data_IF_465990445633
#
_entry.id   IF_465990445633
#
_cell.length_a   1.000
_cell.length_b   1.000
_cell.length_c   1.000
_cell.angle_alpha   90.00
_cell.angle_beta   90.00
_cell.angle_gamma   90.00
#
_symmetry.space_group_name_H-M   'P 1'
#
loop_
_entity.id
_entity.type
_entity.pdbx_description
1 polymer ?
#
# COMPACT_ATOMS: atom_id res chain seq x y z
N UNK A 1 4.19 -28.69 5.37
CA UNK A 1 4.16 -28.05 3.83
C UNK A 1 4.42 -26.53 3.95
N UNK A 2 5.58 -26.28 3.29
CA UNK A 2 5.40 -24.35 2.92
C UNK A 2 5.01 -24.55 2.01
N UNK A 3 3.95 -23.46 1.88
CA UNK A 3 2.54 -23.79 0.63
C UNK A 3 2.68 -21.78 0.74
N UNK A 4 3.49 -21.52 -0.22
CA UNK A 4 3.72 -20.06 -0.51
C UNK A 4 2.28 -19.65 -1.44
N UNK A 5 1.38 -18.63 -1.08
CA UNK A 5 0.67 -18.07 -1.90
C UNK A 5 0.95 -16.56 -2.33
N UNK A 6 0.42 -16.86 -3.88
CA UNK A 6 0.94 -15.28 -4.73
C UNK A 6 -0.48 -15.11 -5.28
N UNK A 7 -0.97 -13.97 -4.52
CA UNK A 7 -2.85 -13.27 -4.97
C UNK A 7 -1.95 -11.75 -5.90
N UNK A 8 -2.84 -11.79 -6.74
CA UNK A 8 -2.83 -10.14 -7.55
C UNK A 8 -3.79 -9.19 -7.20
N UNK A 9 -3.53 -8.37 -6.77
CA UNK A 9 -4.46 -7.15 -6.83
C UNK A 9 -3.99 -6.09 -7.36
N UNK A 10 -4.80 -5.32 -7.53
CA UNK A 10 -4.92 -3.41 -7.95
C UNK A 10 -5.63 -2.54 -7.51
N UNK A 11 -5.16 -1.61 -7.50
CA UNK A 11 -5.96 -0.19 -7.01
C UNK A 11 -6.20 0.61 -7.99
N UNK A 12 -7.03 0.82 -8.16
CA UNK A 12 -7.58 1.99 -9.44
C UNK A 12 -7.53 3.68 -9.11
N UNK A 13 -8.04 3.72 -7.48
CA UNK A 13 -7.97 5.09 -6.98
C UNK A 13 -7.27 4.85 -5.63
N UNK A 14 -6.60 6.11 -4.82
CA UNK A 14 -6.38 5.56 -3.49
C UNK A 14 -7.14 6.85 -2.94
N UNK A 15 -8.58 7.43 -3.34
CA UNK A 15 -9.37 8.51 -2.60
C UNK A 15 -10.67 8.63 -3.21
N UNK A 16 -11.40 7.90 -3.18
CA UNK A 16 -11.70 7.04 -1.84
C UNK A 16 -10.66 5.30 -2.56
N UNK A 17 -10.09 5.17 -1.85
CA UNK A 17 -9.38 3.65 -2.10
C UNK A 17 -10.40 2.48 -2.69
N UNK A 18 -10.03 2.38 -4.00
CA UNK A 18 -10.39 1.25 -4.44
C UNK A 18 -9.85 0.34 -4.97
N UNK A 19 -9.24 -0.59 -4.14
CA UNK A 19 -8.71 -2.04 -4.39
C UNK A 19 -9.74 -2.85 -5.03
N UNK A 20 -8.94 -3.93 -6.04
CA UNK A 20 -9.73 -4.55 -6.42
C UNK A 20 -8.75 -6.07 -5.80
N UNK A 21 -9.85 -7.25 -5.70
CA UNK A 21 -8.77 -8.11 -4.98
C UNK A 21 -8.81 -9.53 -6.58
N UNK A 22 -7.92 -10.44 -6.95
CA UNK A 22 -8.17 -11.29 -7.70
C UNK A 22 -8.48 -12.76 -6.98
N UNK A 23 -9.82 -13.19 -6.94
CA UNK A 23 -10.46 -14.39 -6.03
C UNK A 23 -9.83 -15.40 -6.29
N UNK A 24 -8.64 -15.90 -7.43
CA UNK A 24 -8.07 -16.87 -8.43
C UNK A 24 -6.71 -16.74 -7.75
N UNK A 25 -5.63 -17.28 -7.05
CA UNK A 25 -4.10 -17.56 -6.79
C UNK A 25 -3.59 -18.73 -7.45
N UNK A 26 -1.93 -18.77 -7.36
CA UNK A 26 -1.23 -19.94 -7.46
C UNK A 26 -0.71 -20.23 -6.28
N UNK A 27 -0.04 -21.11 -6.03
CA UNK A 27 0.67 -21.93 -4.76
C UNK A 27 1.75 -22.30 -5.37
N UNK A 28 2.84 -21.96 -4.95
CA UNK A 28 4.28 -22.36 -5.17
C UNK A 28 4.86 -22.93 -3.86
N UNK A 29 5.42 -23.87 -4.59
CA UNK A 29 6.30 -25.33 -3.05
C UNK A 29 7.15 -25.15 -3.62
N UNK A 30 8.33 -25.57 -2.64
CA UNK A 30 9.83 -26.22 -2.50
C UNK A 30 9.71 -27.19 -3.45
N UNK A 31 11.04 -27.33 -3.99
CA UNK A 31 11.14 -28.32 -4.86
C UNK A 31 11.54 -29.82 -4.60
N UNK A 32 12.16 -29.45 -3.19
CA UNK A 32 12.22 -30.56 -2.10
C UNK A 32 11.34 -30.50 -0.65
N UNK A 33 11.54 -31.64 -0.44
CA UNK A 33 10.70 -32.01 1.02
C UNK A 33 11.28 -31.05 1.64
N UNK A 34 10.33 -30.50 2.90
CA UNK A 34 10.45 -29.50 3.68
C UNK A 34 11.54 -30.43 4.90
N UNK A 35 13.06 -29.60 5.28
CA UNK A 35 13.24 -30.43 6.61
C UNK A 35 14.35 -29.23 7.41
N UNK A 36 13.47 -29.17 8.40
CA UNK A 36 14.15 -27.67 9.38
C UNK A 36 15.30 -28.17 9.54
N UNK A 37 16.02 -29.31 9.82
CA UNK A 37 17.45 -29.63 9.87
C UNK A 37 18.38 -29.37 8.82
N UNK A 38 17.98 -29.37 7.65
CA UNK A 38 18.86 -29.06 6.29
C UNK A 38 19.15 -27.77 5.80
N UNK A 39 19.34 -26.67 6.89
CA UNK A 39 19.08 -25.30 6.07
C UNK A 39 20.02 -24.97 5.31
N UNK A 40 21.17 -25.95 4.91
CA UNK A 40 22.23 -25.82 3.71
C UNK A 40 21.15 -26.23 2.52
N UNK A 41 20.27 -26.79 2.55
CA UNK A 41 19.22 -27.12 1.24
C UNK A 41 18.45 -25.71 0.90
N UNK A 42 18.70 -25.29 -0.12
CA UNK A 42 18.11 -23.88 -0.76
C UNK A 42 16.98 -24.60 -1.13
N UNK A 43 16.89 -25.76 -1.85
CA UNK A 43 15.30 -26.32 -2.70
C UNK A 43 14.07 -26.36 -1.57
N UNK A 44 14.69 -27.06 -0.61
CA UNK A 44 13.51 -27.54 0.54
C UNK A 44 12.89 -25.99 1.22
N UNK A 45 13.71 -25.36 1.30
CA UNK A 45 13.61 -23.90 2.07
C UNK A 45 12.80 -22.58 1.48
N UNK A 46 13.42 -22.48 0.00
CA UNK A 46 13.02 -21.60 -0.99
C UNK A 46 12.48 -22.17 -2.49
N UNK A 47 10.65 -21.36 -2.31
CA UNK A 47 10.07 -21.63 -3.59
C UNK A 47 10.11 -20.57 -4.55
N UNK A 48 11.51 -19.58 -4.61
CA UNK A 48 11.37 -19.27 -6.12
C UNK A 48 11.77 -19.82 -7.11
N UNK A 49 11.39 -19.81 -8.23
CA UNK A 49 11.21 -20.06 -9.60
C UNK A 49 13.10 -19.93 -10.28
N UNK A 50 13.47 -18.77 -9.48
CA UNK A 50 14.72 -18.71 -9.97
C UNK A 50 15.67 -19.75 -9.12
N UNK A 51 15.39 -19.95 -8.16
CA UNK A 51 16.29 -21.21 -7.56
C UNK A 51 16.00 -22.55 -7.69
N UNK A 52 14.10 -22.82 -7.99
CA UNK A 52 13.84 -23.94 -8.52
C UNK A 52 14.50 -24.30 -10.24
N UNK A 53 14.51 -23.33 -10.61
CA UNK A 53 15.00 -23.95 -12.40
C UNK A 53 16.61 -24.38 -12.38
N UNK A 54 17.38 -24.45 -11.21
CA UNK A 54 18.55 -24.85 -11.18
C UNK A 54 18.74 -26.39 -10.65
N UNK A 55 17.83 -26.97 -10.42
CA UNK A 55 17.56 -28.22 -9.62
C UNK A 55 17.04 -28.98 -10.75
N UNK A 56 18.56 -30.42 -10.66
CA UNK A 56 18.45 -31.44 -11.25
C UNK A 56 16.57 -32.00 -11.37
N UNK A 57 16.19 -32.24 -12.62
CA UNK A 57 14.65 -32.61 -13.24
C UNK A 57 13.89 -31.69 -13.11
N UNK A 58 14.19 -29.83 -13.44
CA UNK A 58 13.29 -29.17 -13.09
C UNK A 58 12.16 -29.26 -14.15
N UNK A 59 12.76 -29.38 -15.56
CA UNK A 59 11.78 -29.00 -16.74
C UNK A 59 10.38 -30.04 -16.52
N UNK A 60 10.88 -31.62 -16.29
CA UNK A 60 9.72 -32.51 -16.01
C UNK A 60 9.09 -32.50 -15.08
N UNK A 61 9.54 -31.52 -13.75
CA UNK A 61 8.03 -31.74 -12.65
C UNK A 61 7.77 -29.89 -12.38
N UNK A 62 8.09 -28.98 -13.35
CA UNK A 62 7.61 -27.92 -13.08
C UNK A 62 6.44 -27.28 -12.99
N UNK A 63 5.76 -28.65 -13.00
CA UNK A 63 4.44 -28.19 -12.97
C UNK A 63 3.85 -28.66 -11.84
N UNK A 64 4.35 -29.71 -10.83
CA UNK A 64 4.56 -30.46 -9.91
C UNK A 64 4.67 -28.76 -8.25
N UNK A 65 5.12 -28.21 -8.82
CA UNK A 65 5.78 -27.34 -7.94
C UNK A 65 4.84 -25.94 -7.87
N UNK A 66 3.88 -26.19 -8.53
CA UNK A 66 2.70 -24.94 -8.64
C UNK A 66 1.22 -25.48 -8.31
N UNK A 67 0.26 -24.96 -7.77
CA UNK A 67 -1.13 -25.10 -7.82
C UNK A 67 -1.78 -24.09 -8.10
N UNK A 68 -3.03 -23.95 -8.61
CA UNK A 68 -4.11 -23.37 -8.34
C UNK A 68 -4.83 -23.11 -7.51
N UNK A 69 -5.39 -22.01 -7.23
CA UNK A 69 -6.07 -22.13 -5.77
C UNK A 69 -7.11 -22.99 -5.66
N UNK A 70 -7.87 -24.00 -6.76
CA UNK A 70 -8.79 -24.56 -6.54
C UNK A 70 -8.14 -25.69 -6.25
N UNK A 71 -7.21 -26.30 -6.31
CA UNK A 71 -6.54 -27.70 -6.09
C UNK A 71 -5.96 -27.88 -4.64
N UNK A 72 -5.66 -26.28 -4.27
CA UNK A 72 -5.75 -25.86 -2.58
C UNK A 72 -6.80 -26.03 -2.08
N UNK A 73 -7.50 -25.46 -2.15
CA UNK A 73 -8.87 -25.50 -1.62
C UNK A 73 -9.47 -27.18 -1.48
N UNK A 74 -9.34 -27.82 -2.35
CA UNK A 74 -9.47 -29.11 -2.43
C UNK A 74 -9.05 -30.02 -1.78
N UNK A 75 -7.52 -29.91 -1.84
CA UNK A 75 -6.16 -30.23 -0.72
C UNK A 75 -7.09 -29.92 0.74
N UNK A 76 -7.27 -28.95 1.01
CA UNK A 76 -7.97 -28.43 2.49
C UNK A 76 -9.14 -29.01 3.06
N UNK A 77 -9.97 -29.15 1.86
CA UNK A 77 -11.44 -29.59 2.49
C UNK A 77 -11.33 -31.60 2.59
N UNK A 78 -10.00 -32.12 2.45
CA UNK A 78 -9.96 -33.39 2.70
C UNK A 78 -9.27 -33.40 3.93
N UNK A 79 -8.79 -32.20 4.39
CA UNK A 79 -8.26 -31.97 5.78
C UNK A 79 -8.91 -32.30 7.15
N UNK A 80 -10.07 -32.20 6.61
CA UNK A 80 -11.02 -32.49 7.73
C UNK A 80 -11.04 -31.13 9.17
N UNK A 81 -10.82 -29.48 8.35
CA UNK A 81 -10.09 -29.05 9.91
C UNK A 81 -11.32 -28.81 10.78
N UNK A 82 -10.80 -28.66 12.00
CA UNK A 82 -11.60 -27.87 12.97
C UNK A 82 -10.60 -26.94 13.41
N UNK A 83 -11.77 -25.95 14.15
CA UNK A 83 -11.27 -24.54 14.60
C UNK A 83 -12.11 -23.66 15.61
N UNK A 84 -11.71 -23.54 16.75
CA UNK A 84 -12.68 -22.91 17.77
C UNK A 84 -13.51 -24.19 17.99
N UNK A 85 -13.52 -25.20 18.18
CA UNK A 85 -14.78 -26.76 18.00
C UNK A 85 -15.91 -26.63 17.09
N UNK A 86 -15.55 -25.80 15.95
CA UNK A 86 -16.13 -26.01 14.70
C UNK A 86 -15.64 -26.73 13.38
N UNK A 87 -16.13 -27.60 13.18
CA UNK A 87 -15.97 -28.43 11.14
C UNK A 87 -15.48 -26.72 10.58
N UNK A 88 -14.97 -26.51 10.09
CA UNK A 88 -14.74 -25.46 8.67
C UNK A 88 -15.37 -25.90 7.20
N UNK A 89 -16.02 -25.68 6.69
CA UNK A 89 -16.62 -26.38 5.17
C UNK A 89 -15.84 -26.26 4.11
N UNK A 90 -14.96 -24.98 4.03
CA UNK A 90 -14.41 -24.25 3.11
C UNK A 90 -13.25 -23.37 3.72
N UNK A 91 -12.16 -24.27 4.38
CA UNK A 91 -11.07 -23.60 4.90
C UNK A 91 -10.15 -22.36 3.87
N UNK A 92 -10.23 -22.54 2.70
CA UNK A 92 -10.09 -21.22 1.76
C UNK A 92 -10.61 -20.39 2.10
N UNK A 93 -11.78 -20.39 1.61
CA UNK A 93 -13.04 -18.99 1.99
C UNK A 93 -13.19 -18.22 3.19
N UNK A 94 -13.33 -19.62 3.88
CA UNK A 94 -13.29 -19.19 5.43
C UNK A 94 -12.58 -18.39 6.26
N UNK A 95 -11.25 -18.72 5.91
CA UNK A 95 -9.82 -18.44 6.55
C UNK A 95 -9.16 -17.65 5.89
N UNK A 96 -8.61 -18.62 4.49
CA UNK A 96 -7.24 -18.13 4.17
C UNK A 96 -7.21 -16.99 3.37
N UNK A 97 -8.31 -16.74 2.57
CA UNK A 97 -8.95 -16.21 1.50
C UNK A 97 -9.10 -14.51 2.00
N UNK A 98 -10.27 -14.46 3.29
CA UNK A 98 -10.76 -13.47 3.74
C UNK A 98 -9.35 -13.01 4.70
N UNK A 99 -8.49 -13.81 5.46
CA UNK A 99 -7.04 -12.94 6.12
C UNK A 99 -6.08 -12.41 5.16
N UNK A 100 -6.00 -12.94 4.08
CA UNK A 100 -5.04 -12.28 2.70
C UNK A 100 -5.89 -10.94 2.47
N UNK A 101 -7.24 -11.00 2.21
CA UNK A 101 -7.75 -9.37 1.59
C UNK A 101 -7.58 -8.78 2.65
N UNK A 102 -7.87 -9.32 3.56
CA UNK A 102 -7.78 -8.20 5.15
C UNK A 102 -6.10 -7.40 5.15
N UNK A 103 -5.21 -8.36 4.96
CA UNK A 103 -3.86 -7.95 4.93
C UNK A 103 -3.15 -6.71 3.82
N UNK A 104 -4.29 -7.35 2.72
CA UNK A 104 -4.20 -6.40 1.19
C UNK A 104 -4.44 -5.48 1.33
N UNK A 105 -6.01 -5.08 2.06
CA UNK A 105 -6.56 -4.14 2.30
C UNK A 105 -5.20 -3.13 3.38
N UNK A 106 -5.23 -3.67 4.52
CA UNK A 106 -3.85 -3.00 5.51
C UNK A 106 -3.02 -2.39 4.88
N UNK A 107 -2.40 -3.19 3.97
CA UNK A 107 -1.24 -2.67 3.62
C UNK A 107 -1.56 -1.20 2.66
N UNK A 108 -2.44 -1.27 1.75
CA UNK A 108 -3.10 -0.42 0.81
C UNK A 108 -3.45 0.63 1.92
N UNK A 109 -4.10 0.29 2.70
CA UNK A 109 -4.39 1.44 4.10
C UNK A 109 -3.26 2.63 4.27
N UNK A 110 -2.07 1.68 4.91
CA UNK A 110 -1.11 2.44 5.26
C UNK A 110 -0.32 3.38 4.24
N UNK A 111 -0.44 2.79 3.03
CA UNK A 111 0.41 3.18 2.39
C UNK A 111 -0.59 4.68 1.24
N UNK A 112 -1.34 4.41 2.03
CA UNK A 112 -2.72 5.52 0.76
C UNK A 112 -2.17 6.84 0.71
N UNK A 113 -2.05 7.22 2.27
CA UNK A 113 -1.45 8.87 2.44
C UNK A 113 -0.11 9.07 1.56
N UNK A 114 0.81 8.06 1.51
CA UNK A 114 1.94 8.53 0.90
C UNK A 114 1.61 8.56 -0.68
N UNK A 115 0.84 7.89 -1.74
CA UNK A 115 0.20 7.80 -2.76
C UNK A 115 -0.03 8.74 -3.53
N UNK A 116 0.64 9.67 -4.20
CA UNK A 116 -0.36 11.03 -5.06
C UNK A 116 -0.70 10.38 -5.99
N UNK A 117 -2.37 10.45 -5.56
CA UNK A 117 -3.26 10.32 -7.13
C UNK A 117 -2.97 10.65 -8.17
N UNK A 118 -2.80 9.88 -9.47
CA UNK A 118 -2.93 9.95 -10.50
C UNK A 118 -4.14 9.57 -11.32
N UNK A 119 -4.63 10.76 -12.18
CA UNK A 119 -5.79 10.04 -12.71
C UNK A 119 -5.89 9.29 -13.58
N UNK A 120 -6.54 8.06 -13.78
CA UNK A 120 -6.65 7.05 -14.85
C UNK A 120 -4.87 6.26 -14.46
N UNK A 121 -4.70 6.37 -13.47
CA UNK A 121 -3.41 5.18 -13.11
C UNK A 121 -3.60 4.38 -12.22
N UNK A 122 -3.39 3.18 -12.85
CA UNK A 122 -3.48 1.85 -12.00
C UNK A 122 -2.21 0.80 -11.69
N UNK A 123 -2.23 0.06 -10.44
CA UNK A 123 -1.07 -0.65 -10.51
C UNK A 123 -1.53 -2.23 -10.46
N UNK A 124 -0.57 -2.99 -10.43
CA UNK A 124 -0.71 -4.72 -10.61
C UNK A 124 0.68 -4.81 -9.10
N UNK A 125 -0.61 -5.35 -8.02
CA UNK A 125 0.79 -5.52 -7.23
C UNK A 125 -0.01 -7.35 -6.82
N UNK A 126 1.56 -8.01 -6.72
CA UNK A 126 1.47 -9.28 -6.38
C UNK A 126 2.09 -9.62 -4.71
N UNK A 127 1.24 -10.06 -4.12
CA UNK A 127 1.22 -10.15 -2.55
C UNK A 127 1.88 -11.65 -2.50
N UNK A 128 2.73 -11.68 -1.77
CA UNK A 128 2.97 -13.23 -1.35
C UNK A 128 2.60 -13.92 0.04
N UNK A 129 1.95 -14.37 0.12
CA UNK A 129 1.85 -15.33 1.85
C UNK A 129 2.37 -16.53 1.61
N UNK A 130 2.59 -16.83 3.57
CA UNK A 130 3.05 -17.84 3.80
C UNK A 130 1.65 -18.69 4.39
N UNK A 131 1.04 -19.48 4.18
CA UNK A 131 0.12 -19.96 5.07
C UNK A 131 0.96 -21.58 5.94
N UNK A 132 0.67 -20.78 7.45
CA UNK A 132 1.11 -21.93 8.50
C UNK A 132 0.47 -23.04 8.44
N UNK A 133 0.16 -24.14 9.80
CA UNK A 133 -0.22 -25.66 9.54
C UNK A 133 -1.53 -25.27 10.87
N UNK A 134 -1.37 -23.96 11.12
CA UNK A 134 -2.81 -23.74 11.74
C UNK A 134 -3.76 -22.85 11.12
N UNK A 135 -3.61 -22.36 9.17
CA UNK A 135 -4.09 -21.66 8.85
C UNK A 135 -3.83 -19.98 9.41
N UNK A 136 -3.27 -20.18 9.89
CA UNK A 136 -2.96 -18.15 9.82
C UNK A 136 -1.99 -17.73 8.86
N UNK A 137 -2.08 -16.69 8.13
CA UNK A 137 -1.76 -15.78 6.76
C UNK A 137 -0.62 -15.04 6.95
N UNK A 138 0.31 -15.02 6.56
CA UNK A 138 1.60 -14.51 7.06
C UNK A 138 1.60 -13.74 5.84
N UNK A 139 1.98 -12.31 5.66
CA UNK A 139 2.39 -11.34 4.58
C UNK A 139 3.87 -11.20 4.46
N UNK A 140 4.49 -11.91 3.15
CA UNK A 140 5.78 -11.95 3.32
C UNK A 140 6.18 -10.77 2.39
N UNK A 141 5.70 -10.39 1.21
CA UNK A 141 6.15 -8.89 0.70
C UNK A 141 4.91 -9.27 -0.65
N UNK A 142 5.55 -7.61 -0.87
CA UNK A 142 4.72 -6.52 -2.04
C UNK A 142 5.35 -6.62 -2.88
N UNK A 143 4.85 -6.95 -4.54
CA UNK A 143 5.71 -6.46 -5.54
C UNK A 143 5.07 -5.85 -6.23
N UNK A 144 5.92 -4.86 -6.52
CA UNK A 144 5.23 -3.71 -7.75
C UNK A 144 5.79 -4.62 -8.95
N UNK A 145 4.96 -4.68 -10.07
CA UNK A 145 5.23 -5.39 -11.17
C UNK A 145 5.34 -6.76 -11.24
N UNK A 146 4.10 -8.03 -10.53
CA UNK A 146 4.51 -9.28 -10.07
C UNK A 146 4.90 -9.88 -11.54
N UNK A 147 5.62 -10.81 -11.90
CA UNK A 147 6.23 -11.81 -12.90
C UNK A 147 4.60 -12.58 -13.55
N UNK A 148 4.22 -12.18 -14.69
CA UNK A 148 3.04 -12.23 -15.51
C UNK A 148 3.68 -13.43 -16.78
N UNK A 149 5.02 -13.98 -16.56
CA UNK A 149 5.25 -15.04 -17.25
C UNK A 149 4.46 -16.26 -17.27
N UNK A 150 4.61 -17.27 -18.61
CA UNK A 150 3.64 -18.43 -18.41
C UNK A 150 4.74 -19.46 -18.21
N UNK A 151 5.24 -19.61 -16.82
CA UNK A 151 6.54 -20.70 -16.74
C UNK A 151 5.72 -22.20 -16.33
N UNK A 152 4.73 -21.82 -16.07
CA UNK A 152 3.38 -23.74 -15.53
C UNK A 152 2.53 -23.48 -16.60
N UNK A 153 1.65 -24.32 -16.82
CA UNK A 153 0.12 -24.26 -17.63
C UNK A 153 -0.47 -24.02 -16.74
N UNK A 154 -0.34 -23.71 -15.44
CA UNK A 154 -1.16 -23.27 -13.82
C UNK A 154 -1.00 -21.43 -14.61
N UNK A 155 0.15 -20.66 -14.54
CA UNK A 155 -0.10 -19.69 -14.73
C UNK A 155 -0.09 -19.12 -16.16
N UNK A 156 0.11 -19.76 -17.05
CA UNK A 156 -0.60 -19.65 -18.27
C UNK A 156 -1.70 -19.61 -18.28
N UNK A 157 -2.59 -19.90 -17.68
CA UNK A 157 -4.54 -19.96 -17.62
C UNK A 157 -4.59 -19.00 -16.89
N UNK A 158 -4.09 -19.22 -15.93
CA UNK A 158 -4.87 -17.24 -14.78
C UNK A 158 -4.28 -16.32 -15.01
N UNK A 159 -2.78 -16.11 -15.67
CA UNK A 159 -2.08 -15.22 -16.27
C UNK A 159 -3.41 -14.48 -17.30
N UNK A 160 -3.72 -14.88 -18.71
CA UNK A 160 -4.12 -14.97 -19.63
C UNK A 160 -6.18 -14.33 -19.09
N UNK A 161 -6.47 -15.35 -18.40
CA UNK A 161 -7.52 -14.87 -18.20
C UNK A 161 -7.52 -13.56 -17.16
N UNK A 162 -6.88 -13.69 -16.02
CA UNK A 162 -6.47 -12.56 -15.26
C UNK A 162 -6.44 -10.86 -15.98
N UNK A 163 -5.79 -10.82 -16.72
CA UNK A 163 -5.61 -9.94 -18.10
C UNK A 163 -6.85 -9.18 -18.49
N UNK A 164 -7.50 -10.03 -18.61
CA UNK A 164 -8.50 -10.12 -19.45
C UNK A 164 -9.79 -9.44 -18.73
N UNK A 165 -10.18 -10.04 -17.29
CA UNK A 165 -10.90 -9.37 -16.60
C UNK A 165 -10.27 -7.97 -16.16
N UNK A 166 -8.99 -7.52 -15.80
CA UNK A 166 -8.23 -6.50 -15.07
C UNK A 166 -8.81 -5.74 -16.12
N UNK A 167 -8.67 -5.94 -17.80
CA UNK A 167 -9.23 -4.94 -18.92
C UNK A 167 -10.37 -4.41 -18.59
N UNK A 168 -11.27 -5.27 -17.77
CA UNK A 168 -12.78 -5.28 -18.26
C UNK A 168 -12.90 -4.63 -16.84
N UNK A 169 -12.65 -4.36 -15.84
CA UNK A 169 -12.74 -3.63 -14.40
C UNK A 169 -11.85 -2.35 -15.07
N UNK A 170 -10.85 -2.36 -15.61
CA UNK A 170 -10.50 -1.19 -15.91
C UNK A 170 -11.12 -0.16 -16.80
N UNK A 171 -11.68 -1.08 -17.99
CA UNK A 171 -12.31 -0.22 -19.03
C UNK A 171 -13.82 0.11 -18.68
N UNK A 172 -14.50 -1.05 -18.60
CA UNK A 172 -16.13 -1.06 -18.45
C UNK A 172 -16.82 -0.69 -16.88
N UNK A 173 -15.77 -0.69 -16.09
CA UNK A 173 -16.37 -0.67 -14.43
C UNK A 173 -15.87 0.85 -13.96
N UNK A 174 -14.23 0.86 -14.40
CA UNK A 174 -13.93 2.12 -13.53
C UNK A 174 -13.54 3.36 -15.00
N UNK A 175 -14.69 3.45 -15.21
CA UNK A 175 -14.66 4.29 -16.75
C UNK A 175 -13.08 5.51 -16.77
N UNK A 176 -11.85 4.52 -17.42
CA UNK A 176 -10.77 5.67 -17.27
C UNK A 176 -10.79 7.06 -17.59
N UNK A 177 -10.04 7.71 -16.62
CA UNK A 177 -9.99 9.17 -16.70
C UNK A 177 -11.12 10.28 -17.33
N UNK A 178 -12.44 9.74 -16.98
CA UNK A 178 -13.83 10.71 -17.13
C UNK A 178 -14.85 10.42 -16.19
N UNK A 179 -14.98 11.55 -15.20
CA UNK A 179 -16.68 11.50 -15.30
C UNK A 179 -16.59 12.86 -16.32
N UNK A 180 -17.96 12.96 -17.54
CA UNK A 180 -18.87 14.29 -17.95
C UNK A 180 -20.20 13.09 -17.85
N UNK A 181 -21.57 13.23 -17.50
CA UNK A 181 -22.66 12.47 -17.79
C UNK A 181 -23.18 10.43 -17.50
N UNK A 182 -23.95 10.88 -16.48
CA UNK A 182 -24.85 9.88 -16.54
C UNK A 182 -25.53 9.31 -17.91
N UNK A 183 -25.20 7.89 -18.77
CA UNK A 183 -26.26 7.97 -19.79
C UNK A 183 -27.53 7.76 -18.78
N UNK A 184 -28.49 8.24 -19.35
CA UNK A 184 -29.50 7.87 -18.21
C UNK A 184 -30.66 7.08 -19.07
N UNK A 185 -29.93 6.29 -19.79
CA UNK A 185 -30.53 4.99 -20.76
C UNK A 185 -30.63 3.76 -19.49
N UNK A 186 -31.28 3.26 -18.65
CA UNK A 186 -31.87 1.98 -17.94
C UNK A 186 -31.20 1.04 -18.98
N UNK A 187 -29.86 0.87 -19.17
CA UNK A 187 -29.16 -0.78 -19.41
C UNK A 187 -29.83 -1.59 -18.89
N UNK A 188 -30.17 -2.30 -19.54
CA UNK A 188 -30.96 -3.79 -18.49
C UNK A 188 -29.34 -4.08 -17.98
N UNK A 189 -29.46 -4.75 -16.78
CA UNK A 189 -28.39 -5.66 -15.90
C UNK A 189 -27.39 -5.95 -16.45
N UNK A 190 -26.85 -4.86 -16.87
CA UNK A 190 -25.17 -5.39 -17.51
C UNK A 190 -24.63 -6.03 -15.97
N UNK A 191 -24.46 -7.43 -16.18
CA UNK A 191 -23.70 -8.28 -14.78
C UNK A 191 -22.43 -7.44 -15.05
N UNK A 192 -22.35 -6.77 -13.76
CA UNK A 192 -20.78 -6.32 -13.28
C UNK A 192 -19.63 -7.23 -14.54
N UNK A 193 -19.23 -6.46 -15.13
CA UNK A 193 -18.33 -7.17 -16.01
C UNK A 193 -17.07 -7.08 -14.86
N UNK A 194 -16.61 -7.65 -13.88
CA UNK A 194 -15.48 -7.11 -12.83
C UNK A 194 -14.73 -8.77 -13.39
N UNK A 195 -15.63 -9.86 -13.66
CA UNK A 195 -14.99 -11.41 -13.71
C UNK A 195 -14.87 -11.55 -12.24
N UNK A 196 -13.35 -12.00 -12.04
CA UNK A 196 -12.98 -12.94 -11.04
C UNK A 196 -12.56 -11.54 -9.87
N UNK A 197 -12.19 -10.22 -10.27
CA UNK A 197 -12.15 -9.29 -9.61
C UNK A 197 -13.01 -9.29 -8.50
N UNK A 198 -12.93 -8.92 -6.94
CA UNK A 198 -13.85 -8.55 -6.25
C UNK A 198 -13.17 -7.15 -5.65
N UNK A 199 -13.82 -6.13 -5.67
CA UNK A 199 -13.66 -4.99 -4.60
C UNK A 199 -13.84 -5.21 -3.40
N UNK A 200 -12.54 -4.82 -2.92
CA UNK A 200 -12.44 -4.95 -1.24
C UNK A 200 -13.37 -3.78 -0.61
N UNK A 201 -13.81 -3.52 0.24
CA UNK A 201 -14.96 -2.99 1.27
C UNK A 201 -15.90 -2.45 0.16
N UNK A 202 -16.72 -2.76 -0.14
CA UNK A 202 -17.46 -2.12 -1.30
C UNK A 202 -18.38 -0.83 -0.50
N UNK A 203 -18.71 -1.22 0.74
CA UNK A 203 -19.71 -0.73 1.61
C UNK A 203 -18.86 0.52 1.95
N UNK A 204 -17.82 0.54 2.21
CA UNK A 204 -17.05 1.55 2.66
C UNK A 204 -16.24 3.08 1.71
N UNK A 205 -16.06 1.97 0.47
CA UNK A 205 -16.34 2.92 -0.86
C UNK A 205 -17.74 3.63 -0.97
N UNK A 206 -18.68 3.47 -1.00
CA UNK A 206 -19.99 3.73 -1.00
C UNK A 206 -20.15 4.98 -0.13
N UNK A 207 -19.87 4.77 1.54
CA UNK A 207 -19.33 5.72 2.32
C UNK A 207 -18.45 6.78 1.69
N UNK A 208 -17.65 6.97 1.58
CA UNK A 208 -16.63 8.11 1.11
C UNK A 208 -16.85 8.59 -0.34
N UNK A 209 -17.28 7.92 -1.12
CA UNK A 209 -18.17 8.37 -2.29
C UNK A 209 -19.29 9.26 -2.59
N UNK A 210 -20.67 9.05 -1.25
CA UNK A 210 -21.63 9.41 -0.64
C UNK A 210 -21.06 10.72 0.23
N UNK A 211 -19.67 10.43 1.05
CA UNK A 211 -20.16 12.37 2.32
C UNK A 211 -18.97 13.12 1.31
N UNK A 212 -18.18 12.63 0.37
CA UNK A 212 -17.20 13.47 -0.20
C UNK A 212 -16.60 13.72 0.79
N UNK A 213 -16.03 12.88 2.04
CA UNK A 213 -15.01 13.30 2.96
C UNK A 213 -13.72 12.71 2.39
N UNK A 214 -12.85 13.56 1.29
CA UNK A 214 -11.38 13.02 2.03
C UNK A 214 -11.26 12.98 3.33
N UNK A 215 -10.21 12.03 3.79
CA UNK A 215 -9.39 12.15 4.71
C UNK A 215 -9.03 14.16 4.95
N UNK A 216 -9.36 14.61 5.72
CA UNK A 216 -9.06 15.96 6.33
C UNK A 216 -8.24 15.94 7.02
N UNK A 217 -7.88 14.88 8.06
CA UNK A 217 -7.15 14.89 8.98
C UNK A 217 -5.52 15.10 8.45
N UNK A 218 -5.25 15.30 7.13
CA UNK A 218 -3.66 15.83 6.80
C UNK A 218 -3.97 17.36 6.65
N UNK A 219 -5.38 18.00 6.65
CA UNK A 219 -5.09 19.74 6.05
C UNK A 219 -5.50 20.53 7.52
N UNK A 220 -6.24 20.41 8.31
CA UNK A 220 -6.91 21.11 9.45
C UNK A 220 -5.73 21.17 10.42
N UNK A 221 -4.73 21.73 10.47
CA UNK A 221 -4.25 22.56 11.30
C UNK A 221 -4.95 23.81 11.71
N UNK A 222 -6.10 23.62 12.60
CA UNK A 222 -7.16 24.63 13.20
C UNK A 222 -6.12 25.92 13.74
N UNK A 223 -6.32 27.05 12.87
CA UNK A 223 -6.02 28.37 13.53
C UNK A 223 -7.19 28.58 14.40
N UNK A 224 -6.71 28.41 15.72
CA UNK A 224 -7.64 28.93 17.11
C UNK A 224 -7.51 31.19 16.70
N UNK A 225 -8.57 31.44 16.49
CA UNK A 225 -8.13 32.92 16.24
C UNK A 225 -9.77 33.25 16.20
N UNK A 226 -10.31 34.37 16.69
CA UNK A 226 -10.89 34.95 15.71
C UNK A 226 -10.36 35.33 14.53
N UNK A 227 -11.52 35.96 13.32
CA UNK A 227 -10.98 36.59 12.24
C UNK A 227 -11.37 38.02 12.30
N UNK A 228 -9.87 38.87 12.54
CA UNK A 228 -9.90 40.43 12.67
C UNK A 228 -10.45 40.45 11.13
N UNK A 229 -11.49 41.58 11.13
CA UNK A 229 -11.88 41.92 10.12
C UNK A 229 -11.04 43.46 9.72
N UNK A 230 -9.79 43.28 9.08
CA UNK A 230 -8.85 44.36 8.14
C UNK A 230 -10.27 44.77 7.13
N UNK A 231 -10.16 46.35 7.82
CA UNK A 231 -11.03 47.52 6.60
C UNK A 231 -10.37 47.48 5.45
N UNK A 232 -10.31 47.20 4.53
CA UNK A 232 -9.73 47.77 2.72
C UNK A 232 -9.38 49.19 3.16
N UNK A 233 -8.10 49.45 3.03
CA UNK A 233 -7.48 51.07 3.23
C UNK A 233 -8.14 51.78 1.78
N UNK A 234 -9.16 53.15 2.32
CA UNK A 234 -8.74 53.46 1.10
C UNK A 234 -7.78 54.42 -0.13
N UNK A 235 -7.59 54.25 -1.47
CA UNK A 235 -6.76 54.91 -2.18
C UNK A 235 -6.27 56.25 -1.63
N UNK A 236 -5.03 56.09 -1.48
CA UNK A 236 -4.08 56.99 -0.45
C UNK A 236 -3.60 56.64 1.48
N UNK A 237 -4.66 55.78 1.81
CA UNK A 237 -4.03 55.65 3.45
C UNK A 237 -2.87 54.54 3.70
N UNK A 238 -2.27 53.85 2.79
CA UNK A 238 -0.98 53.48 2.91
C UNK A 238 -0.11 54.74 2.81
N UNK A 239 0.81 54.63 4.17
CA UNK A 239 2.31 55.78 4.03
C UNK A 239 2.96 55.45 2.94
N UNK A 240 3.49 55.93 2.04
CA UNK A 240 4.82 55.76 1.40
C UNK A 240 5.52 55.67 2.53
N UNK A 241 6.19 55.06 3.38
CA UNK A 241 6.88 54.84 4.66
C UNK A 241 8.19 54.23 3.42
N UNK A 242 9.18 53.85 4.42
CA UNK A 242 10.58 53.41 4.25
C UNK A 242 10.21 51.91 4.41
N UNK A 243 10.86 51.10 3.68
CA UNK A 243 10.63 49.54 3.50
C UNK A 243 10.06 48.85 4.81
N UNK A 244 9.34 47.95 5.00
CA UNK A 244 8.51 47.78 6.07
C UNK A 244 9.94 46.83 7.02
N UNK A 245 10.81 46.63 6.52
CA UNK A 245 11.88 45.78 7.17
C UNK A 245 12.33 46.17 8.59
N UNK A 246 12.52 48.06 8.71
CA UNK A 246 13.08 48.83 9.38
C UNK A 246 12.16 49.55 10.45
N UNK A 247 10.48 49.37 10.56
CA UNK A 247 9.58 49.45 11.49
C UNK A 247 9.60 48.60 12.47
N UNK A 248 10.31 49.10 13.87
CA UNK A 248 9.96 48.05 15.12
C UNK A 248 8.55 47.81 15.27
N UNK A 249 7.30 48.78 14.98
CA UNK A 249 5.87 47.79 15.12
C UNK A 249 5.71 46.33 14.14
N UNK A 250 6.19 46.70 13.52
CA UNK A 250 6.15 45.50 12.33
C UNK A 250 7.56 44.17 12.79
N UNK A 251 8.19 44.71 13.49
CA UNK A 251 9.56 43.58 14.03
C UNK A 251 9.30 42.13 14.71
N UNK A 252 9.13 41.29 14.03
CA UNK A 252 9.00 39.79 14.72
C UNK A 252 9.38 39.85 16.56
N UNK A 253 10.52 40.19 16.31
CA UNK A 253 11.59 40.58 17.96
C UNK A 253 10.12 41.62 18.79
N UNK A 254 10.02 42.65 18.29
CA UNK A 254 9.23 43.51 19.30
C UNK A 254 7.68 43.12 19.36
N UNK A 255 7.46 42.17 18.85
CA UNK A 255 6.06 42.02 18.72
C UNK A 255 5.81 40.46 19.45
N UNK A 256 6.63 39.29 19.66
CA UNK A 256 6.87 38.74 20.43
C UNK A 256 7.64 39.34 21.69
N UNK A 257 8.47 40.14 22.03
CA UNK A 257 8.89 41.07 23.53
C UNK A 257 7.30 41.50 24.12
N UNK A 258 6.36 42.22 23.04
CA UNK A 258 5.11 42.45 23.62
C UNK A 258 4.48 41.03 24.51
N UNK A 259 4.30 40.39 23.13
CA UNK A 259 3.74 38.97 23.76
C UNK A 259 3.95 38.11 24.88
N UNK A 260 5.16 38.27 25.20
CA UNK A 260 5.67 37.62 26.57
C UNK A 260 5.55 38.90 27.98
N UNK A 261 5.37 39.98 27.56
CA UNK A 261 4.98 41.03 28.73
C UNK A 261 3.87 41.06 28.74
N UNK A 262 2.86 40.48 28.04
CA UNK A 262 1.62 40.52 27.91
C UNK A 262 1.09 38.93 28.73
N UNK A 263 1.72 38.40 29.14
CA UNK A 263 1.87 36.84 29.84
C UNK A 263 0.83 35.77 29.52
N UNK A 264 0.94 36.05 27.89
CA UNK A 264 0.10 34.76 27.32
C UNK A 264 1.43 33.64 26.91
N UNK A 265 2.25 33.27 27.19
CA UNK A 265 2.94 32.38 27.03
C UNK A 265 2.87 31.24 28.43
N UNK A 266 2.22 30.10 28.31
CA UNK A 266 2.31 29.12 29.42
C UNK A 266 4.00 28.53 29.32
N UNK A 267 4.91 28.49 30.57
CA UNK A 267 5.25 27.65 31.15
C UNK A 267 5.48 26.57 30.32
N UNK A 268 7.06 26.19 29.83
CA UNK A 268 7.70 24.61 29.34
C UNK A 268 8.27 24.53 30.61
N UNK A 269 7.96 22.78 31.43
CA UNK A 269 9.06 22.54 32.20
C UNK A 269 10.58 22.05 32.06
N UNK A 270 11.31 22.28 32.50
CA UNK A 270 13.04 22.43 32.57
C UNK A 270 13.14 21.24 31.94
N UNK A 271 14.62 21.71 30.90
CA UNK A 271 16.00 21.06 30.90
C UNK A 271 16.25 19.37 31.48
N UNK A 272 16.85 18.74 30.24
CA UNK A 272 17.87 17.93 30.31
C UNK A 272 18.73 18.01 28.86
N UNK A 273 20.17 18.73 29.51
CA UNK A 273 21.56 17.91 28.97
C UNK A 273 21.88 18.86 28.04
N UNK A 274 23.06 20.15 28.18
CA UNK A 274 23.90 20.04 27.26
C UNK A 274 25.02 19.48 26.14
N UNK A 275 25.75 19.15 25.24
CA UNK A 275 27.03 19.64 25.13
C UNK A 275 27.59 20.57 24.95
N UNK A 276 28.44 22.05 25.43
CA UNK A 276 29.22 22.82 24.75
C UNK A 276 30.01 22.74 23.17
N UNK A 277 29.52 23.82 22.86
CA UNK A 277 30.56 24.31 21.48
C UNK A 277 32.02 24.33 22.02
N UNK A 278 33.40 24.09 21.13
CA UNK A 278 34.42 24.20 21.24
C UNK A 278 34.92 24.59 19.54
N UNK A 279 34.75 25.57 18.80
CA UNK A 279 35.58 25.73 17.89
C UNK A 279 37.22 25.88 18.19
N UNK A 280 37.90 25.20 17.06
CA UNK A 280 39.35 25.94 16.91
C UNK A 280 39.58 25.62 15.22
N UNK A 281 39.74 26.69 14.34
CA UNK A 281 40.45 26.41 13.22
C UNK A 281 41.48 26.83 13.64
N UNK A 282 42.56 25.83 13.03
CA UNK A 282 43.66 26.04 12.04
C UNK A 282 43.78 25.33 10.81
N UNK A 283 44.20 26.18 9.95
CA UNK A 283 44.67 25.82 8.39
C UNK A 283 46.02 25.20 8.54
N UNK A 284 46.07 24.24 7.73
CA UNK A 284 47.34 24.36 6.80
C UNK A 284 47.86 23.05 5.71
N UNK A 285 48.00 23.23 4.37
CA UNK A 285 48.94 22.94 3.22
C UNK A 285 49.43 21.27 3.67
N UNK A 286 49.38 20.59 2.25
CA UNK A 286 50.48 20.13 1.77
C UNK A 286 50.59 18.50 1.94
N UNK A 287 50.55 17.75 0.79
CA UNK A 287 51.07 17.91 -0.45
C UNK A 287 51.31 16.63 -1.08
N UNK A 288 51.26 15.67 -2.23
CA UNK A 288 52.00 14.82 -2.52
C UNK A 288 51.99 13.18 -1.98
N UNK A 289 51.84 11.94 -2.51
CA UNK A 289 52.43 11.54 -3.84
C UNK A 289 52.07 10.17 -3.88
N UNK A 290 51.41 9.45 -4.60
CA UNK A 290 51.96 8.38 -5.32
C UNK A 290 52.47 7.23 -4.49
N UNK A 291 52.48 5.81 -5.62
CA UNK A 291 53.39 4.74 -5.21
C UNK A 291 52.51 3.64 -4.29
N UNK A 292 52.46 2.09 -4.07
CA UNK A 292 52.78 1.47 -5.47
C UNK A 292 50.98 0.78 -5.20
#
# INVERSE_FOLDING_TARGET
MTSYVSSLCFPIRWNPLAAWFYQDSYLRFSFADYDPRKLANKYSHLTNNSISKHAEDFEDRADETMWHSDEFRDHLAGLNIVRNGKHIKDPWLEIVQPAMKNAVLRTLECGQDNVAQRASSFELFGYDFMVDEDLNVWLIEVNSSPDLSSSTSTTKQLVKVMIEDMAAVIIDVEKFGLRMDRPKRKWGSCRTASGRYELLEPARRRREEKFRKLRRDAAELAIQGAAIKLRKPKRGECPAGPDPEDDERFSAIALLAAAAAAGDIAEEPEAAGEPKDEASDVDSEGGASEGD
#
